data_IF_330506306145
#
_entry.id   IF_330506306145
#
_cell.length_a   1.000
_cell.length_b   1.000
_cell.length_c   1.000
_cell.angle_alpha   90.00
_cell.angle_beta   90.00
_cell.angle_gamma   90.00
#
_symmetry.space_group_name_H-M   'P 1'
#
loop_
_entity.id
_entity.type
_entity.pdbx_description
1 polymer ?
#
# COMPACT_ATOMS: atom_id res chain seq x y z
N UNK A 1 -50.48 -11.44 18.11
CA UNK A 1 -49.94 -12.42 16.92
C UNK A 1 -49.03 -11.55 15.68
N UNK A 2 -49.69 -10.55 15.25
CA UNK A 2 -48.49 -8.97 14.74
C UNK A 2 -47.23 -8.73 15.40
N UNK A 3 -46.96 -9.13 16.55
CA UNK A 3 -45.55 -9.17 17.25
C UNK A 3 -44.77 -10.02 16.59
N UNK A 4 -45.18 -11.66 16.67
CA UNK A 4 -44.27 -12.43 16.43
C UNK A 4 -44.16 -12.47 14.84
N UNK A 5 -44.59 -11.97 14.37
CA UNK A 5 -44.50 -11.60 12.37
C UNK A 5 -43.28 -10.48 12.29
N UNK A 6 -43.47 -9.66 13.43
CA UNK A 6 -42.35 -8.74 13.24
C UNK A 6 -41.21 -9.03 13.43
N UNK A 7 -41.41 -10.02 14.82
CA UNK A 7 -39.43 -10.54 15.16
C UNK A 7 -39.40 -11.07 14.03
N UNK A 8 -40.12 -12.05 13.33
CA UNK A 8 -39.57 -12.84 12.32
C UNK A 8 -39.08 -12.32 11.37
N UNK A 9 -39.56 -11.45 10.54
CA UNK A 9 -39.03 -10.90 9.90
C UNK A 9 -37.63 -9.93 9.75
N UNK A 10 -37.38 -9.78 11.33
CA UNK A 10 -36.75 -8.87 11.74
C UNK A 10 -35.45 -9.73 11.70
N UNK A 11 -35.62 -10.77 12.47
CA UNK A 11 -34.47 -12.17 12.30
C UNK A 11 -33.83 -12.64 10.63
N UNK A 12 -34.90 -12.63 10.04
CA UNK A 12 -34.28 -12.84 8.66
C UNK A 12 -33.58 -11.87 7.56
N UNK A 13 -34.21 -10.60 8.08
CA UNK A 13 -33.27 -9.54 6.86
C UNK A 13 -31.81 -9.36 8.05
N UNK A 14 -31.84 -9.24 9.48
CA UNK A 14 -30.22 -9.47 10.08
C UNK A 14 -29.32 -11.00 9.54
N UNK A 15 -29.77 -11.76 9.25
CA UNK A 15 -29.04 -13.17 8.74
C UNK A 15 -29.09 -13.12 7.00
N UNK A 16 -29.88 -11.88 6.38
CA UNK A 16 -29.36 -11.72 4.85
C UNK A 16 -28.06 -10.73 5.23
N UNK A 17 -27.87 -9.71 6.02
CA UNK A 17 -26.64 -8.46 6.41
C UNK A 17 -25.55 -9.34 6.44
N UNK A 18 -25.88 -10.80 7.17
CA UNK A 18 -24.36 -11.36 8.16
C UNK A 18 -23.66 -12.10 7.04
N UNK A 19 -24.07 -12.40 5.69
CA UNK A 19 -23.33 -13.74 4.64
C UNK A 19 -22.79 -12.41 3.62
N UNK A 20 -22.50 -11.36 3.60
CA UNK A 20 -22.19 -10.68 2.29
C UNK A 20 -20.63 -10.16 1.91
N UNK A 21 -20.03 -10.80 2.64
CA UNK A 21 -18.48 -10.83 2.37
C UNK A 21 -17.43 -12.05 2.83
N UNK A 22 -17.20 -12.64 1.69
CA UNK A 22 -15.93 -12.99 1.45
C UNK A 22 -14.89 -12.61 0.69
N UNK A 23 -14.31 -11.65 0.68
CA UNK A 23 -13.21 -11.64 -0.40
C UNK A 23 -11.89 -12.16 -0.24
N UNK A 24 -11.40 -13.08 -1.71
CA UNK A 24 -10.23 -13.95 -1.73
C UNK A 24 -8.88 -12.86 -2.14
N UNK A 25 -7.94 -13.08 -1.79
CA UNK A 25 -6.53 -11.83 -2.35
C UNK A 25 -5.46 -12.94 -2.97
N UNK A 26 -5.24 -12.11 -4.04
CA UNK A 26 -4.63 -12.71 -5.06
C UNK A 26 -3.96 -11.26 -5.65
N UNK A 27 -2.59 -10.74 -5.67
CA UNK A 27 -2.02 -9.47 -6.17
C UNK A 27 -1.56 -9.48 -7.84
N UNK A 28 -1.32 -8.27 -8.28
CA UNK A 28 -1.19 -8.17 -9.68
C UNK A 28 0.00 -7.99 -10.61
N UNK A 29 0.00 -8.05 -11.92
CA UNK A 29 1.37 -8.12 -12.93
C UNK A 29 1.73 -6.99 -13.75
N UNK A 30 3.22 -6.91 -13.89
CA UNK A 30 4.24 -5.96 -14.37
C UNK A 30 3.42 -5.37 -16.11
N UNK A 31 2.60 -5.94 -16.25
CA UNK A 31 2.05 -5.52 -17.87
C UNK A 31 0.65 -4.44 -17.94
N UNK A 32 0.03 -4.38 -16.62
CA UNK A 32 -0.95 -3.56 -15.95
C UNK A 32 -0.63 -2.20 -15.45
N UNK A 33 1.02 -1.90 -15.22
CA UNK A 33 0.92 -0.51 -14.43
C UNK A 33 1.47 0.67 -15.28
N UNK A 34 1.93 0.09 -16.39
CA UNK A 34 3.04 1.65 -17.12
C UNK A 34 1.45 2.48 -18.08
N UNK A 35 0.55 2.63 -17.43
CA UNK A 35 -0.79 3.36 -18.00
C UNK A 35 -0.83 4.68 -17.36
N UNK A 36 -0.15 5.06 -16.44
CA UNK A 36 -0.41 5.72 -15.15
C UNK A 36 0.32 7.76 -15.20
N UNK A 37 1.03 8.03 -15.60
CA UNK A 37 1.45 9.47 -15.96
C UNK A 37 1.90 10.40 -15.06
N UNK A 38 3.29 10.48 -14.18
CA UNK A 38 3.68 10.95 -12.74
C UNK A 38 4.99 12.13 -12.92
N UNK A 39 5.24 12.64 -12.45
CA UNK A 39 6.49 14.12 -12.33
C UNK A 39 7.74 14.21 -12.01
N UNK A 40 8.73 14.32 -12.22
CA UNK A 40 10.19 14.13 -12.33
C UNK A 40 10.60 15.93 -11.85
N UNK A 41 11.96 16.14 -11.24
CA UNK A 41 13.04 17.02 -11.12
C UNK A 41 13.73 17.40 -9.98
N UNK A 42 15.06 17.88 -9.61
CA UNK A 42 15.76 18.18 -9.05
C UNK A 42 15.05 18.81 -7.16
N UNK A 43 15.49 18.13 -6.32
CA UNK A 43 14.58 18.19 -4.98
C UNK A 43 15.19 19.50 -4.35
N UNK A 44 14.69 20.46 -4.54
CA UNK A 44 14.67 22.18 -4.22
C UNK A 44 14.22 21.74 -2.87
N UNK A 45 15.18 22.18 -2.05
CA UNK A 45 14.57 22.59 -0.20
C UNK A 45 15.24 23.79 0.55
N UNK A 46 14.58 24.14 0.96
CA UNK A 46 14.27 25.30 2.03
C UNK A 46 14.77 24.93 2.95
N UNK A 47 16.21 25.10 3.97
CA UNK A 47 16.67 24.45 4.77
C UNK A 47 18.25 24.94 5.02
N UNK A 48 18.54 25.02 6.46
CA UNK A 48 20.22 25.02 6.30
C UNK A 48 20.42 23.99 6.37
N UNK A 49 22.17 23.61 5.91
CA UNK A 49 22.12 22.17 5.28
C UNK A 49 21.91 20.92 5.91
N UNK A 50 21.70 21.33 7.26
CA UNK A 50 22.01 19.70 8.04
C UNK A 50 20.56 19.49 9.02
N UNK A 51 19.14 20.58 8.50
CA UNK A 51 18.29 20.15 8.87
C UNK A 51 17.08 20.51 7.23
N UNK A 52 17.29 20.00 6.52
CA UNK A 52 16.28 20.04 4.82
C UNK A 52 15.48 19.45 4.86
N UNK A 53 14.96 18.62 5.60
CA UNK A 53 13.94 17.50 5.98
C UNK A 53 13.46 17.09 6.92
N UNK A 54 12.44 16.48 7.33
CA UNK A 54 12.06 15.99 8.61
C UNK A 54 12.28 14.43 8.41
N UNK A 55 11.96 13.57 9.05
CA UNK A 55 12.03 12.28 9.10
C UNK A 55 10.82 11.88 8.35
N UNK A 56 10.90 10.81 7.77
CA UNK A 56 9.55 10.38 7.55
C UNK A 56 9.47 8.77 7.69
N UNK A 57 8.86 7.97 8.14
CA UNK A 57 9.13 6.41 8.62
C UNK A 57 7.62 6.21 8.54
N UNK A 58 7.56 5.17 7.47
CA UNK A 58 6.54 4.49 6.83
C UNK A 58 6.69 3.01 7.38
N UNK A 59 5.71 2.29 8.56
CA UNK A 59 5.51 1.57 8.87
C UNK A 59 4.89 0.46 7.89
N UNK A 60 5.59 -0.77 7.97
CA UNK A 60 5.22 -1.30 6.30
C UNK A 60 4.82 -2.65 7.50
N UNK A 61 4.09 -3.10 6.88
CA UNK A 61 3.50 -4.64 7.70
C UNK A 61 4.35 -6.20 7.32
N UNK A 62 5.75 -6.00 6.56
CA UNK A 62 6.37 -6.88 6.49
C UNK A 62 7.40 -7.29 7.63
N UNK A 63 8.53 -8.10 7.30
CA UNK A 63 9.37 -8.84 8.57
C UNK A 63 10.40 -7.37 8.65
N UNK A 64 10.87 -6.98 9.51
CA UNK A 64 12.02 -5.92 10.36
C UNK A 64 12.83 -6.01 8.86
N UNK A 65 13.66 -7.28 8.94
CA UNK A 65 14.86 -7.13 7.70
C UNK A 65 14.40 -6.77 6.26
N UNK A 66 13.47 -6.63 6.60
CA UNK A 66 13.22 -6.29 4.53
C UNK A 66 12.60 -4.59 5.11
N UNK A 67 12.55 -3.89 6.11
CA UNK A 67 12.19 -2.44 5.86
C UNK A 67 13.50 -1.54 5.49
N UNK A 68 14.43 -1.98 5.66
CA UNK A 68 15.72 -0.91 5.37
C UNK A 68 15.82 -1.57 4.19
N UNK A 69 16.36 -2.33 3.08
CA UNK A 69 16.18 -2.41 1.74
C UNK A 69 14.66 -2.10 1.26
N UNK A 70 13.42 -2.24 1.53
CA UNK A 70 12.41 -1.41 1.25
C UNK A 70 12.31 0.17 0.98
N UNK A 71 12.66 0.71 2.14
CA UNK A 71 13.04 1.89 2.92
C UNK A 71 14.35 2.66 1.43
N UNK A 72 15.26 2.02 1.30
CA UNK A 72 16.31 1.94 0.19
C UNK A 72 15.54 2.89 -1.12
N UNK A 73 14.96 1.37 -1.86
CA UNK A 73 14.22 1.51 -2.98
C UNK A 73 13.41 2.56 -3.03
N UNK A 74 12.64 2.70 -2.27
CA UNK A 74 11.52 3.98 -2.04
C UNK A 74 12.41 5.43 -2.18
N UNK A 75 13.07 5.82 -1.64
CA UNK A 75 14.43 6.64 -1.40
C UNK A 75 14.94 7.19 -2.59
N UNK A 76 15.53 5.56 -3.66
CA UNK A 76 15.85 5.73 -4.86
C UNK A 76 14.79 6.05 -6.04
N UNK A 77 13.39 5.69 -5.38
CA UNK A 77 12.65 6.43 -6.37
C UNK A 77 11.71 8.13 -6.30
N UNK A 78 12.39 8.30 -4.92
CA UNK A 78 12.29 9.79 -4.80
C UNK A 78 13.55 10.64 -5.42
N UNK A 79 14.29 10.31 -5.73
CA UNK A 79 15.67 10.81 -6.58
C UNK A 79 15.57 10.37 -8.14
N UNK A 80 14.53 9.61 -8.34
CA UNK A 80 14.22 9.62 -9.93
C UNK A 80 15.57 8.35 -10.54
N UNK A 81 16.00 7.53 -9.77
CA UNK A 81 16.83 6.35 -9.64
C UNK A 81 16.18 5.09 -10.37
N UNK A 82 15.35 5.04 -11.54
CA UNK A 82 14.24 3.73 -10.99
C UNK A 82 14.75 2.54 -11.93
N UNK A 83 15.66 2.51 -12.33
CA UNK A 83 16.74 1.24 -13.12
C UNK A 83 17.57 0.47 -11.30
N UNK A 84 18.06 1.34 -10.67
CA UNK A 84 18.61 1.09 -9.78
C UNK A 84 17.43 0.86 -7.97
N UNK A 85 16.42 1.10 -8.19
CA UNK A 85 15.30 1.53 -7.21
C UNK A 85 14.44 -0.55 -7.58
N UNK A 86 14.55 -0.69 -9.09
CA UNK A 86 14.08 -2.00 -9.63
C UNK A 86 15.32 -2.72 -9.43
N UNK A 87 16.78 -2.84 -9.07
CA UNK A 87 17.15 -4.03 -9.22
C UNK A 87 17.13 -4.50 -7.73
N UNK A 88 16.89 -3.32 -6.96
CA UNK A 88 17.12 -2.89 -5.18
C UNK A 88 15.25 -3.99 -4.94
N UNK A 89 14.13 -3.50 -5.68
CA UNK A 89 12.98 -4.18 -5.42
C UNK A 89 13.02 -5.88 -5.90
N UNK A 90 14.01 -5.98 -7.22
CA UNK A 90 14.63 -7.14 -7.47
C UNK A 90 14.73 -8.02 -6.88
N UNK A 91 15.70 -7.61 -5.96
CA UNK A 91 16.36 -8.45 -5.25
C UNK A 91 15.78 -8.79 -3.95
N UNK A 92 15.46 -7.84 -3.44
CA UNK A 92 13.84 -7.98 -2.37
C UNK A 92 13.18 -9.10 -2.65
N UNK A 93 12.17 -9.35 -4.08
CA UNK A 93 11.24 -10.16 -4.70
C UNK A 93 12.03 -11.12 -4.57
N UNK A 94 13.51 -11.30 -4.91
CA UNK A 94 14.06 -12.83 -4.76
C UNK A 94 14.87 -13.29 -3.57
N UNK A 95 14.96 -12.45 -2.07
CA UNK A 95 15.17 -12.40 -1.30
C UNK A 95 14.59 -13.81 -0.34
#
# INVERSE_FOLDING_TARGET
MATFWFRLALGLVISLLCCSCQEKKAAPSRKELNELNLRIGQLITCGPPNQQLGSVDFPIACRPETQANFTLGLKLLHSFEYEEAEKVFAALIHQ
#
